data_IF_325695016360
#
_entry.id   IF_325695016360
#
_cell.length_a   1.000
_cell.length_b   1.000
_cell.length_c   1.000
_cell.angle_alpha   90.00
_cell.angle_beta   90.00
_cell.angle_gamma   90.00
#
_symmetry.space_group_name_H-M   'P 1'
#
loop_
_entity.id
_entity.type
_entity.pdbx_description
1 polymer ?
#
# COMPACT_ATOMS: atom_id res chain seq x y z
N UNK A 1 10.88 -5.02 -30.68
CA UNK A 1 11.15 -4.45 -29.04
C UNK A 1 10.56 -5.40 -28.20
N UNK A 2 12.00 -5.70 -26.95
CA UNK A 2 11.39 -6.11 -26.01
C UNK A 2 10.44 -5.04 -24.79
N UNK A 3 9.36 -5.60 -25.03
CA UNK A 3 8.49 -5.16 -23.50
C UNK A 3 9.27 -4.98 -22.49
N UNK A 4 9.43 -3.51 -21.53
CA UNK A 4 9.78 -3.64 -20.31
C UNK A 4 9.24 -4.89 -19.09
N UNK A 5 9.93 -5.08 -18.65
CA UNK A 5 9.40 -5.97 -17.24
C UNK A 5 9.81 -5.71 -16.06
N UNK A 6 8.99 -5.60 -15.18
CA UNK A 6 8.93 -5.35 -13.89
C UNK A 6 8.91 -6.58 -12.85
N UNK A 7 10.08 -6.58 -11.83
CA UNK A 7 9.59 -8.12 -11.10
C UNK A 7 8.70 -7.23 -9.68
N UNK A 8 7.20 -8.11 -9.59
CA UNK A 8 5.90 -7.33 -8.55
C UNK A 8 6.20 -9.25 -7.54
N UNK A 9 5.69 -8.25 -6.63
CA UNK A 9 5.40 -9.64 -5.72
C UNK A 9 4.14 -9.16 -4.69
N UNK A 10 3.20 -9.68 -4.38
CA UNK A 10 1.60 -9.29 -3.71
C UNK A 10 1.92 -9.93 -2.63
N UNK A 11 2.15 -9.04 -1.44
CA UNK A 11 2.17 -9.64 0.16
C UNK A 11 0.93 -8.82 1.02
N UNK A 12 1.05 -9.17 2.23
CA UNK A 12 0.38 -8.40 3.48
C UNK A 12 1.85 -8.00 3.77
N UNK A 13 1.30 -6.93 4.44
CA UNK A 13 2.66 -5.82 5.17
C UNK A 13 2.15 -5.51 5.91
N UNK A 14 3.35 -5.07 6.97
CA UNK A 14 2.92 -4.83 8.17
C UNK A 14 2.38 -2.95 8.83
N UNK A 15 2.48 -2.84 9.73
CA UNK A 15 2.12 -1.58 10.00
C UNK A 15 3.70 -0.89 11.08
N UNK A 16 3.64 0.12 11.58
CA UNK A 16 5.21 0.53 11.39
C UNK A 16 6.04 -0.03 12.46
N UNK A 17 4.96 -0.50 13.63
CA UNK A 17 5.30 -1.10 14.55
C UNK A 17 5.90 -2.57 14.88
N UNK A 18 4.86 -2.99 14.18
CA UNK A 18 5.55 -4.95 13.74
C UNK A 18 6.46 -5.14 12.53
N UNK A 19 6.05 -4.03 11.87
CA UNK A 19 7.39 -3.67 10.81
C UNK A 19 8.49 -3.76 11.52
N UNK A 20 8.75 -2.23 12.51
CA UNK A 20 9.69 -2.57 13.15
C UNK A 20 10.41 -3.06 14.37
N UNK A 21 9.69 -4.24 15.04
CA UNK A 21 9.97 -5.59 15.38
C UNK A 21 10.50 -6.30 14.60
N UNK A 22 9.82 -6.96 13.97
CA UNK A 22 10.03 -7.69 12.89
C UNK A 22 11.22 -7.42 12.38
N UNK A 23 11.66 -6.22 11.82
CA UNK A 23 13.19 -5.56 11.41
C UNK A 23 14.20 -6.34 12.86
N UNK A 24 13.99 -5.67 13.95
CA UNK A 24 14.57 -5.92 14.96
C UNK A 24 15.05 -7.47 14.82
N UNK A 25 14.12 -8.09 14.93
CA UNK A 25 14.36 -9.72 14.96
C UNK A 25 15.28 -10.65 13.79
N UNK A 26 14.77 -9.37 12.60
CA UNK A 26 15.76 -9.60 11.15
C UNK A 26 17.03 -9.35 11.69
N UNK A 27 17.48 -8.18 12.21
CA UNK A 27 18.88 -8.00 12.42
C UNK A 27 19.13 -8.34 13.81
N UNK A 28 19.33 -8.97 14.51
CA UNK A 28 19.39 -10.02 15.43
C UNK A 28 19.80 -11.35 15.02
N UNK A 29 19.19 -11.70 14.03
CA UNK A 29 19.10 -12.66 13.42
C UNK A 29 20.19 -12.76 12.12
N UNK A 30 20.95 -11.78 11.35
CA UNK A 30 21.98 -11.04 10.86
C UNK A 30 21.28 -11.44 9.26
N UNK A 31 20.01 -11.24 9.37
CA UNK A 31 19.67 -11.39 8.17
C UNK A 31 20.01 -10.14 6.81
N UNK A 32 20.28 -10.52 5.83
CA UNK A 32 20.53 -9.59 4.88
C UNK A 32 19.51 -8.87 4.01
N UNK A 33 17.88 -9.44 3.98
CA UNK A 33 17.03 -8.78 3.56
C UNK A 33 15.96 -7.54 4.40
N UNK A 34 17.01 -7.25 5.36
CA UNK A 34 16.96 -5.70 6.15
C UNK A 34 16.31 -4.58 5.41
N UNK A 35 17.58 -4.52 4.64
CA UNK A 35 17.50 -2.86 3.75
C UNK A 35 16.81 -3.82 2.33
N UNK A 36 16.45 -4.99 1.89
CA UNK A 36 16.57 -4.99 0.85
C UNK A 36 14.93 -5.33 0.81
N UNK A 37 14.30 -6.08 1.74
CA UNK A 37 12.80 -6.20 1.40
C UNK A 37 12.25 -6.08 2.67
N UNK A 38 10.70 -5.12 2.55
CA UNK A 38 10.22 -5.11 3.84
C UNK A 38 9.38 -6.20 4.29
N UNK A 39 9.68 -6.88 5.73
CA UNK A 39 9.20 -8.00 6.49
C UNK A 39 7.78 -8.14 5.94
N UNK A 40 7.45 -9.34 5.32
CA UNK A 40 6.16 -9.58 4.07
C UNK A 40 5.74 -10.99 4.57
N UNK A 41 4.34 -10.95 4.41
CA UNK A 41 3.86 -12.56 3.83
C UNK A 41 3.52 -12.52 2.64
N UNK A 42 4.02 -13.73 1.75
CA UNK A 42 3.82 -13.73 0.16
C UNK A 42 2.07 -13.80 0.33
N UNK A 43 1.83 -13.08 -0.80
CA UNK A 43 0.13 -13.58 -1.06
C UNK A 43 0.35 -14.52 -2.64
N UNK A 44 1.44 -13.38 -3.69
CA UNK A 44 1.77 -14.16 -4.78
C UNK A 44 2.94 -13.68 -4.81
N UNK A 45 3.87 -14.55 -5.17
CA UNK A 45 5.52 -15.21 -5.05
C UNK A 45 5.52 -14.19 -6.38
N UNK A 46 7.10 -13.78 -6.24
CA UNK A 46 7.89 -12.71 -7.41
C UNK A 46 7.19 -13.43 -8.63
N UNK A 47 7.11 -12.36 -9.53
CA UNK A 47 6.75 -12.98 -11.42
C UNK A 47 7.25 -11.32 -11.63
N UNK A 48 7.88 -11.77 -12.84
CA UNK A 48 8.03 -10.78 -14.03
C UNK A 48 6.55 -10.38 -14.49
N UNK A 49 6.16 -9.61 -14.76
CA UNK A 49 5.18 -8.86 -15.53
C UNK A 49 5.13 -7.84 -16.20
N UNK A 50 4.64 -7.45 -17.41
CA UNK A 50 4.70 -5.93 -18.37
C UNK A 50 4.10 -4.86 -16.96
N UNK A 51 3.77 -3.35 -17.30
CA UNK A 51 3.71 -2.14 -16.72
C UNK A 51 2.22 -2.63 -16.89
N UNK A 52 1.35 -2.98 -18.11
CA UNK A 52 0.05 -3.39 -17.60
C UNK A 52 -0.78 -4.49 -16.83
N UNK A 53 0.12 -5.35 -16.57
CA UNK A 53 -0.05 -6.52 -15.75
C UNK A 53 0.02 -6.10 -14.38
N UNK A 54 1.11 -5.05 -14.22
CA UNK A 54 1.07 -4.72 -12.79
C UNK A 54 0.14 -3.76 -12.26
N UNK A 55 -0.60 -3.04 -13.05
CA UNK A 55 -1.54 -2.02 -12.93
C UNK A 55 -3.05 -3.22 -12.96
N UNK A 56 -2.73 -4.20 -13.25
CA UNK A 56 -4.01 -4.99 -13.34
C UNK A 56 -4.03 -5.78 -11.55
N UNK A 57 -2.66 -6.05 -10.40
CA UNK A 57 -2.41 -6.35 -9.51
C UNK A 57 -3.20 -5.37 -8.84
N UNK A 58 -2.84 -3.83 -9.23
CA UNK A 58 -3.43 -3.20 -8.57
C UNK A 58 -4.88 -2.91 -8.61
N UNK A 59 -5.29 -3.33 -9.44
CA UNK A 59 -7.00 -2.90 -9.81
C UNK A 59 -7.57 -4.55 -8.96
N UNK A 60 -6.49 -5.36 -8.92
CA UNK A 60 -7.15 -6.73 -7.92
C UNK A 60 -6.92 -6.52 -6.53
N UNK A 61 -6.05 -5.74 -5.85
CA UNK A 61 -6.07 -5.43 -4.67
C UNK A 61 -6.62 -4.34 -4.19
N UNK A 62 -7.14 -3.55 -5.04
CA UNK A 62 -8.19 -2.46 -4.92
C UNK A 62 -9.52 -3.19 -4.67
N UNK A 63 -10.09 -4.01 -5.21
CA UNK A 63 -11.33 -4.67 -5.45
C UNK A 63 -11.24 -5.82 -4.43
N UNK A 64 -10.22 -6.74 -3.88
CA UNK A 64 -9.96 -6.99 -2.45
C UNK A 64 -10.01 -6.85 -1.53
N UNK A 65 -9.12 -5.45 -1.20
CA UNK A 65 -8.84 -4.79 -0.34
C UNK A 65 -10.03 -4.37 0.50
N UNK A 66 -11.05 -3.65 -0.82
CA UNK A 66 -12.17 -2.52 -0.21
C UNK A 66 -13.73 -4.03 0.01
N UNK A 67 -13.68 -5.43 0.36
CA UNK A 67 -14.36 -6.25 0.04
C UNK A 67 -13.81 -7.06 1.37
N UNK A 68 -13.05 -7.25 1.86
CA UNK A 68 -12.71 -8.12 3.11
C UNK A 68 -12.14 -7.21 4.37
N UNK A 69 -12.80 -7.60 5.17
CA UNK A 69 -12.18 -7.19 6.72
C UNK A 69 -10.41 -7.53 7.29
N UNK A 70 -10.09 -6.47 7.77
CA UNK A 70 -8.67 -7.00 8.52
C UNK A 70 -8.62 -8.46 9.17
N UNK A 71 -7.60 -9.44 8.78
CA UNK A 71 -7.45 -10.63 9.75
C UNK A 71 -6.18 -10.56 10.91
N UNK A 72 -6.99 -10.62 11.88
CA UNK A 72 -5.84 -10.21 13.36
C UNK A 72 -5.17 -11.93 12.87
N UNK A 73 -4.16 -11.80 12.81
CA UNK A 73 -2.72 -13.11 12.91
C UNK A 73 -1.89 -13.00 13.54
N UNK A 74 -1.49 -14.17 14.15
CA UNK A 74 -0.32 -14.86 15.48
C UNK A 74 0.38 -15.39 14.38
N UNK A 75 1.68 -14.45 14.66
CA UNK A 75 3.09 -15.15 14.31
C UNK A 75 3.59 -15.83 15.45
N UNK A 76 4.10 -16.80 15.16
CA UNK A 76 4.90 -17.52 16.44
C UNK A 76 5.91 -18.74 15.92
N UNK A 77 6.51 -19.17 16.75
CA UNK A 77 7.74 -19.77 16.72
C UNK A 77 8.83 -19.58 15.70
N UNK A 78 9.93 -20.33 15.17
CA UNK A 78 10.78 -20.11 14.04
C UNK A 78 10.85 -21.88 13.33
N UNK A 79 10.38 -21.95 11.93
CA UNK A 79 11.14 -23.08 11.59
C UNK A 79 11.40 -22.45 10.51
N UNK A 80 12.18 -23.32 9.07
CA UNK A 80 12.81 -23.52 8.36
C UNK A 80 12.62 -24.34 6.80
N UNK A 81 12.57 -23.66 5.92
CA UNK A 81 12.36 -24.51 4.49
C UNK A 81 13.68 -25.15 4.05
N UNK A 82 13.51 -26.54 4.29
CA UNK A 82 14.77 -27.29 3.35
C UNK A 82 14.58 -27.20 2.14
N UNK A 83 15.09 -25.62 1.34
CA UNK A 83 15.25 -25.28 0.02
C UNK A 83 16.97 -25.58 0.02
N UNK A 84 17.35 -24.87 -1.21
CA UNK A 84 18.53 -25.02 -1.81
C UNK A 84 19.47 -24.10 -0.66
N UNK A 85 18.75 -23.11 -0.24
CA UNK A 85 19.23 -22.05 0.89
C UNK A 85 18.52 -22.21 2.35
N UNK A 86 18.60 -22.88 3.42
CA UNK A 86 17.42 -22.73 4.35
C UNK A 86 17.66 -21.04 4.71
N UNK A 87 16.15 -21.14 4.88
CA UNK A 87 15.23 -19.83 5.16
C UNK A 87 14.47 -20.10 5.87
N UNK A 88 14.96 -19.38 7.28
CA UNK A 88 14.54 -19.61 8.90
C UNK A 88 13.08 -18.43 8.15
N UNK A 89 11.72 -18.82 9.21
CA UNK A 89 10.86 -17.47 9.10
C UNK A 89 9.94 -17.99 10.30
N UNK A 90 8.99 -17.22 10.64
CA UNK A 90 8.01 -17.54 11.23
C UNK A 90 6.63 -17.63 10.83
N UNK A 91 5.70 -18.86 11.36
CA UNK A 91 4.74 -19.11 11.02
C UNK A 91 3.84 -18.68 11.26
N UNK A 92 2.64 -18.30 10.36
CA UNK A 92 1.06 -17.81 10.78
C UNK A 92 0.27 -19.08 11.23
N UNK A 93 0.16 -19.06 12.57
CA UNK A 93 -1.06 -20.34 12.97
C UNK A 93 -2.41 -20.01 13.14
N UNK A 94 -2.63 -18.35 13.08
CA UNK A 94 -3.95 -17.66 13.14
C UNK A 94 -4.13 -16.59 12.22
N UNK A 95 -5.24 -17.17 11.44
CA UNK A 95 -5.78 -16.28 9.92
C UNK A 95 -5.20 -16.52 8.73
N UNK A 96 -4.36 -17.92 8.58
CA UNK A 96 -3.74 -18.52 7.76
C UNK A 96 -4.87 -18.90 6.64
N UNK A 97 -5.90 -19.19 7.15
CA UNK A 97 -6.90 -19.84 6.01
C UNK A 97 -7.85 -18.42 5.60
N UNK A 98 -7.88 -17.44 6.06
CA UNK A 98 -7.81 -16.15 5.62
C UNK A 98 -7.12 -15.54 4.08
N UNK A 99 -6.17 -15.97 4.56
CA UNK A 99 -4.90 -15.26 4.06
C UNK A 99 -4.70 -16.24 2.33
N UNK A 100 -4.98 -17.60 2.72
CA UNK A 100 -5.36 -18.34 1.70
C UNK A 100 -6.25 -18.16 0.83
N UNK A 101 -7.37 -17.58 1.45
CA UNK A 101 -8.81 -17.38 0.58
C UNK A 101 -8.41 -15.83 0.06
N UNK A 102 -7.41 -15.42 0.83
CA UNK A 102 -7.38 -13.97 -0.66
C UNK A 102 -6.42 -14.09 -1.48
N UNK A 103 -5.46 -15.06 -0.98
CA UNK A 103 -4.61 -15.06 -2.32
C UNK A 103 -5.33 -15.91 -3.83
N UNK A 104 -6.31 -17.11 -2.93
CA UNK A 104 -7.03 -17.42 -4.17
C UNK A 104 -8.08 -16.28 -4.92
N UNK A 105 -8.40 -15.91 -4.52
CA UNK A 105 -8.81 -14.57 -5.36
C UNK A 105 -8.19 -13.56 -5.94
N UNK A 106 -6.46 -13.68 -6.16
CA UNK A 106 -5.94 -12.89 -6.73
C UNK A 106 -5.50 -13.67 -8.04
N UNK A 107 -5.36 -13.22 -8.93
CA UNK A 107 -4.83 -14.05 -10.11
C UNK A 107 -3.71 -13.15 -10.59
N UNK A 108 -3.22 -14.11 -11.36
CA UNK A 108 -2.96 -15.67 -11.18
C UNK A 108 -1.83 -16.41 -10.24
N UNK A 109 -2.63 -16.84 -9.25
CA UNK A 109 -1.76 -18.02 -8.80
C UNK A 109 -1.56 -19.14 -9.39
N UNK A 110 -0.17 -18.92 -9.84
CA UNK A 110 0.45 -20.00 -10.96
C UNK A 110 1.47 -20.85 -10.42
N UNK A 111 1.33 -20.79 -9.13
CA UNK A 111 2.11 -21.86 -8.20
C UNK A 111 1.09 -22.80 -7.97
N UNK A 112 1.23 -24.22 -8.44
CA UNK A 112 0.84 -25.43 -7.56
C UNK A 112 1.29 -25.70 -6.02
N UNK A 113 2.41 -25.39 -5.60
CA UNK A 113 2.84 -25.64 -4.27
C UNK A 113 1.25 -25.25 -3.13
N UNK A 114 1.44 -26.08 -2.26
CA UNK A 114 0.36 -25.78 -1.07
C UNK A 114 0.88 -24.02 -0.49
N UNK A 115 -0.09 -23.54 -0.25
CA UNK A 115 0.44 -22.49 0.50
C UNK A 115 0.62 -22.28 1.83
N UNK A 116 1.47 -21.58 2.21
CA UNK A 116 2.16 -21.99 3.62
C UNK A 116 2.44 -20.60 3.97
N UNK A 117 1.46 -19.53 4.86
CA UNK A 117 1.68 -18.83 5.07
C UNK A 117 2.79 -18.20 5.62
N UNK A 118 3.95 -17.73 6.21
CA UNK A 118 4.88 -17.22 6.62
C UNK A 118 5.73 -15.73 6.52
N UNK A 119 6.40 -15.61 7.73
CA UNK A 119 7.37 -14.33 7.42
C UNK A 119 8.49 -15.00 7.72
N UNK A 120 9.33 -14.51 5.91
CA UNK A 120 10.75 -14.83 6.26
C UNK A 120 11.70 -14.10 6.93
N UNK A 121 12.02 -14.37 8.39
CA UNK A 121 13.44 -13.69 9.37
C UNK A 121 14.92 -13.73 8.87
N UNK A 122 15.26 -14.76 8.14
CA UNK A 122 16.53 -15.33 8.17
C UNK A 122 16.75 -15.96 6.85
N UNK A 123 18.05 -15.34 5.98
CA UNK A 123 18.28 -16.44 4.54
C UNK A 123 19.15 -17.35 4.84
N UNK A 124 19.98 -17.84 4.23
CA UNK A 124 21.15 -18.81 3.39
C UNK A 124 21.74 -19.21 5.29
N UNK A 125 21.06 -19.89 6.57
CA UNK A 125 21.58 -20.32 7.45
C UNK A 125 22.24 -21.56 7.13
N UNK A 126 23.31 -22.03 8.17
CA UNK A 126 23.39 -23.52 8.32
C UNK A 126 22.02 -24.71 8.88
N UNK A 127 22.49 -25.54 8.78
CA UNK A 127 21.52 -26.45 9.27
C UNK A 127 21.56 -26.62 10.75
N UNK A 128 22.72 -26.59 11.63
CA UNK A 128 22.93 -26.41 12.82
C UNK A 128 22.48 -25.37 13.49
N UNK A 129 22.23 -24.20 12.68
CA UNK A 129 22.15 -22.78 12.94
C UNK A 129 20.36 -22.31 13.47
N UNK A 130 19.73 -23.43 12.14
CA UNK A 130 18.67 -23.20 12.28
C UNK A 130 17.68 -24.16 14.03
N UNK A 131 18.31 -25.20 13.87
CA UNK A 131 17.85 -26.22 14.82
C UNK A 131 18.37 -25.29 16.18
N UNK A 132 19.16 -24.70 16.83
CA UNK A 132 19.47 -23.80 17.67
C UNK A 132 17.86 -22.64 17.58
N UNK A 133 18.33 -21.68 17.06
CA UNK A 133 16.91 -21.06 16.21
C UNK A 133 15.69 -21.18 16.87
N UNK A 134 15.15 -22.42 16.14
CA UNK A 134 13.92 -23.41 16.36
C UNK A 134 13.91 -23.03 17.76
N UNK A 135 15.40 -23.76 18.51
CA UNK A 135 14.61 -23.79 20.04
C UNK A 135 14.48 -22.47 20.90
N UNK A 136 14.90 -21.24 20.39
CA UNK A 136 15.20 -20.22 20.88
C UNK A 136 14.90 -19.46 20.84
N UNK A 137 13.67 -19.46 19.37
CA UNK A 137 12.10 -18.75 19.31
C UNK A 137 11.11 -20.02 19.11
N UNK A 138 11.01 -20.97 20.17
CA UNK A 138 9.79 -21.83 20.00
C UNK A 138 8.79 -20.63 21.13
N UNK A 139 9.26 -20.29 21.44
CA UNK A 139 8.18 -18.84 22.38
C UNK A 139 7.77 -17.91 21.82
N UNK A 140 8.56 -17.09 20.44
CA UNK A 140 8.26 -15.96 20.70
C UNK A 140 6.89 -15.82 19.33
N UNK A 141 6.21 -14.65 19.71
CA UNK A 141 4.95 -14.26 19.26
C UNK A 141 4.68 -12.96 19.18
N UNK A 142 4.02 -13.20 18.14
CA UNK A 142 3.74 -12.07 17.77
C UNK A 142 2.04 -11.81 17.29
N UNK A 143 0.91 -10.81 17.71
CA UNK A 143 0.09 -10.90 17.67
C UNK A 143 -0.22 -9.36 16.74
N UNK A 144 -0.62 -9.64 15.31
CA UNK A 144 -1.12 -7.97 14.20
C UNK A 144 -2.14 -8.65 13.75
N UNK A 145 -2.34 -7.86 12.76
CA UNK A 145 -3.55 -7.74 11.64
C UNK A 145 -3.19 -7.75 10.00
N UNK A 146 -3.63 -8.13 9.41
CA UNK A 146 -3.36 -8.53 8.07
C UNK A 146 -4.51 -6.91 7.39
N UNK A 147 -3.40 -5.76 7.89
CA UNK A 147 -4.36 -4.73 7.54
C UNK A 147 -4.01 -3.84 6.09
N UNK A 148 -2.94 -4.37 6.30
CA UNK A 148 -1.99 -3.65 4.38
C UNK A 148 -2.39 -4.93 3.78
N UNK A 149 -2.81 -4.74 2.17
CA UNK A 149 -1.95 -5.71 1.24
C UNK A 149 -1.33 -4.72 0.43
N UNK A 150 -0.33 -5.39 -0.47
CA UNK A 150 1.01 -4.50 -0.95
C UNK A 150 1.42 -5.25 -2.44
N UNK A 151 1.64 -4.43 -3.27
CA UNK A 151 2.42 -4.51 -4.52
C UNK A 151 3.62 -4.07 -4.61
N UNK A 152 4.54 -4.29 -3.82
CA UNK A 152 6.18 -4.72 -3.91
C UNK A 152 6.68 -5.03 -5.07
N UNK A 153 7.58 -3.97 -5.74
CA UNK A 153 8.19 -3.91 -7.02
C UNK A 153 9.59 -4.08 -6.65
N UNK A 154 10.57 -4.80 -7.24
CA UNK A 154 11.89 -4.78 -7.50
C UNK A 154 12.33 -3.46 -8.36
N UNK A 155 13.10 -2.75 -7.59
CA UNK A 155 14.05 -1.99 -7.88
C UNK A 155 15.07 -2.65 -9.37
N UNK A 156 15.04 -2.32 -10.24
CA UNK A 156 15.91 -2.66 -12.16
C UNK A 156 17.05 -2.05 -11.90
N UNK A 157 17.46 -0.75 -11.33
CA UNK A 157 18.15 -0.10 -11.67
C UNK A 157 19.12 0.87 -10.39
N UNK A 158 18.39 0.15 -9.02
CA UNK A 158 19.44 0.44 -7.69
C UNK A 158 20.73 -0.15 -7.76
N UNK A 159 22.12 -0.04 -7.48
CA UNK A 159 23.28 -0.22 -6.44
C UNK A 159 22.95 -1.32 -5.53
N UNK A 160 21.57 -1.50 -5.03
CA UNK A 160 21.83 -2.45 -4.27
C UNK A 160 19.91 -2.87 -5.02
N UNK A 161 19.96 -3.49 -5.56
CA UNK A 161 19.43 -4.36 -6.35
C UNK A 161 17.38 -4.40 -5.28
N UNK A 162 16.68 -3.62 -4.94
CA UNK A 162 15.74 -3.51 -3.52
C UNK A 162 14.54 -3.52 -3.96
N UNK A 163 13.44 -3.88 -3.31
CA UNK A 163 11.71 -4.19 -3.34
C UNK A 163 11.22 -2.84 -2.41
N UNK A 164 10.46 -2.66 -3.50
CA UNK A 164 9.60 -1.06 -2.44
C UNK A 164 7.88 -1.25 -2.87
N UNK A 165 7.26 -1.61 -1.94
CA UNK A 165 6.21 -0.90 -1.91
C UNK A 165 5.54 -0.04 -3.20
N UNK A 166 4.95 -0.38 -4.25
CA UNK A 166 3.84 0.35 -5.00
C UNK A 166 2.94 0.80 -4.24
N UNK A 167 2.54 0.28 -3.95
CA UNK A 167 1.16 0.37 -3.37
C UNK A 167 0.73 -0.23 -1.78
N UNK A 168 0.00 0.45 -0.76
CA UNK A 168 0.12 -0.34 0.37
C UNK A 168 -1.32 0.13 0.36
N UNK A 169 -2.22 -0.97 -0.08
CA UNK A 169 -3.57 -0.95 0.40
C UNK A 169 -4.36 -0.76 1.48
N UNK A 170 -5.20 -0.36 2.40
CA UNK A 170 -5.84 -0.38 3.50
C UNK A 170 -6.68 -1.47 3.48
N UNK A 171 -6.97 -2.68 4.05
CA UNK A 171 -7.95 -3.54 3.84
C UNK A 171 -8.94 -3.04 4.88
N UNK A 172 -10.12 -3.21 4.14
CA UNK A 172 -11.13 -2.95 4.74
C UNK A 172 -11.90 -1.45 4.90
N UNK A 173 -10.92 -0.88 3.83
CA UNK A 173 -10.96 0.63 3.72
C UNK A 173 -11.42 0.98 2.36
N UNK A 174 -12.13 2.11 1.80
CA UNK A 174 -12.45 1.92 0.30
C UNK A 174 -14.19 1.54 0.33
N UNK A 175 -14.29 1.42 -1.28
CA UNK A 175 -15.47 1.17 -1.64
C UNK A 175 -15.85 1.12 -3.44
N UNK A 176 -16.62 1.17 -4.19
CA UNK A 176 -17.15 1.02 -5.26
C UNK A 176 -18.56 2.04 -5.80
N UNK A 177 -18.51 2.92 -6.77
CA UNK A 177 -19.59 3.63 -7.13
C UNK A 177 -19.54 3.23 -8.39
N UNK A 178 -21.03 2.74 -9.09
CA UNK A 178 -21.34 2.65 -10.12
C UNK A 178 -22.43 3.50 -10.43
N UNK A 179 -22.01 3.72 -11.71
CA UNK A 179 -23.24 5.05 -12.27
C UNK A 179 -23.13 4.92 -13.89
N UNK A 180 -24.01 4.55 -14.32
CA UNK A 180 -24.62 3.86 -15.67
C UNK A 180 -23.60 2.44 -16.46
N UNK A 181 -22.46 2.79 -16.96
CA UNK A 181 -21.97 1.96 -17.79
C UNK A 181 -20.35 1.76 -17.42
N UNK A 182 -20.06 3.21 -15.91
CA UNK A 182 -18.68 3.00 -15.47
C UNK A 182 -18.74 2.70 -14.11
N UNK A 183 -18.06 2.32 -13.38
CA UNK A 183 -17.64 1.83 -11.98
C UNK A 183 -16.66 2.18 -11.93
N UNK A 184 -16.24 3.11 -10.49
CA UNK A 184 -14.85 3.80 -10.24
C UNK A 184 -14.84 2.88 -8.61
N UNK A 185 -13.65 2.28 -8.37
CA UNK A 185 -12.59 1.66 -7.09
C UNK A 185 -12.44 3.12 -6.75
N UNK A 186 -12.61 3.23 -5.20
CA UNK A 186 -11.88 4.18 -4.41
C UNK A 186 -11.20 3.00 -2.86
N UNK A 187 -9.89 3.36 -3.38
CA UNK A 187 -8.69 2.78 -2.51
C UNK A 187 -8.06 3.19 -1.52
N UNK A 188 -8.12 3.24 -0.41
CA UNK A 188 -7.55 3.91 0.86
C UNK A 188 -6.48 2.76 0.73
N UNK A 189 -4.70 3.87 0.97
CA UNK A 189 -3.41 3.61 0.56
C UNK A 189 -2.61 4.29 1.73
N UNK A 190 -1.79 3.95 2.14
CA UNK A 190 -0.07 4.31 2.61
C UNK A 190 1.11 4.75 1.49
N UNK A 191 0.32 4.51 0.85
CA UNK A 191 1.50 5.09 -0.18
C UNK A 191 0.76 5.92 -1.59
N UNK A 192 1.50 6.87 -1.72
CA UNK A 192 0.85 8.26 -2.77
C UNK A 192 1.42 7.28 -4.00
N UNK A 193 0.56 7.71 -5.17
CA UNK A 193 0.90 7.26 -6.47
C UNK A 193 1.72 8.43 -6.74
N UNK A 194 1.96 9.65 -6.88
CA UNK A 194 2.75 10.13 -7.20
C UNK A 194 4.11 10.82 -6.12
N UNK A 195 4.14 10.41 -4.96
CA UNK A 195 5.15 10.57 -3.77
C UNK A 195 5.78 9.94 -3.28
N UNK A 196 6.84 9.49 -3.92
CA UNK A 196 7.83 8.44 -3.32
C UNK A 196 8.28 8.57 -1.72
N UNK A 197 7.84 9.57 -0.79
CA UNK A 197 7.64 9.80 0.40
C UNK A 197 7.19 9.02 1.35
N UNK A 198 7.35 8.19 2.18
CA UNK A 198 7.17 7.43 3.50
C UNK A 198 6.84 8.10 4.15
N UNK A 199 5.83 8.91 4.29
CA UNK A 199 5.41 9.77 5.81
C UNK A 199 3.95 8.89 6.04
N UNK A 200 4.76 8.11 7.31
CA UNK A 200 3.58 7.98 8.12
C UNK A 200 2.29 8.41 8.24
N UNK A 201 2.41 9.94 8.36
CA UNK A 201 1.72 10.74 8.04
C UNK A 201 -0.02 10.99 7.10
N UNK A 202 0.18 10.13 6.06
CA UNK A 202 -0.16 10.41 4.80
C UNK A 202 -0.72 9.08 4.67
N UNK A 203 -2.82 9.96 4.08
CA UNK A 203 -3.28 8.87 3.25
C UNK A 203 -3.72 9.40 1.94
N UNK A 204 -4.00 7.77 1.13
CA UNK A 204 -4.67 8.32 0.11
C UNK A 204 -5.51 7.42 -0.51
N UNK A 205 -6.67 8.38 -1.01
CA UNK A 205 -7.29 7.28 -2.05
C UNK A 205 -6.87 7.56 -3.50
N UNK A 206 -6.83 6.31 -3.76
CA UNK A 206 -6.60 6.20 -5.20
C UNK A 206 -8.31 5.95 -6.13
N UNK A 207 -8.47 6.52 -7.10
CA UNK A 207 -9.70 6.04 -8.05
C UNK A 207 -9.38 5.34 -8.87
N UNK A 208 -9.44 4.19 -9.28
CA UNK A 208 -9.82 3.00 -10.31
C UNK A 208 -11.03 2.96 -10.86
N UNK A 209 -10.43 2.81 -12.09
CA UNK A 209 -11.76 2.32 -13.01
C UNK A 209 -10.94 0.17 -12.51
N UNK A 210 -12.14 -0.20 -13.38
CA UNK A 210 -12.37 -1.69 -13.13
C UNK A 210 -11.38 -2.11 -13.98
N UNK A 211 -10.69 -1.71 -14.69
CA UNK A 211 -8.96 -2.37 -15.36
C UNK A 211 -7.35 -2.08 -14.60
N UNK A 212 -7.79 -0.96 -13.60
CA UNK A 212 -7.06 -0.80 -13.07
C UNK A 212 -6.40 0.66 -13.18
N UNK A 213 -6.29 1.20 -14.51
CA UNK A 213 -6.43 2.80 -14.85
C UNK A 213 -7.02 3.53 -13.55
N UNK A 214 -5.72 4.46 -13.18
CA UNK A 214 -5.89 5.50 -12.18
C UNK A 214 -6.45 6.01 -12.92
N UNK A 215 -7.68 6.78 -12.35
CA UNK A 215 -8.72 8.06 -12.73
C UNK A 215 -8.30 9.09 -12.05
N UNK A 216 -7.59 9.21 -11.26
CA UNK A 216 -6.87 9.78 -10.09
C UNK A 216 -6.70 9.51 -8.34
N UNK A 217 -6.31 10.69 -7.59
CA UNK A 217 -6.23 10.56 -6.18
C UNK A 217 -6.53 11.37 -5.34
N UNK A 218 -6.53 11.89 -4.13
CA UNK A 218 -6.75 12.50 -3.52
C UNK A 218 -5.96 12.39 -1.93
N UNK A 219 -4.40 12.70 -1.79
CA UNK A 219 -3.93 13.05 -0.37
C UNK A 219 -4.07 13.91 0.75
N UNK A 220 -4.40 12.84 1.39
CA UNK A 220 -4.40 13.94 3.25
C UNK A 220 -3.77 13.49 4.34
N UNK A 221 -3.19 14.10 4.70
CA UNK A 221 -1.53 14.50 5.12
C UNK A 221 -2.39 15.08 7.01
N UNK A 222 -1.57 14.15 8.17
CA UNK A 222 -1.92 14.17 9.25
C UNK A 222 -1.36 15.77 9.89
N UNK A 223 -2.28 16.92 9.80
CA UNK A 223 -1.08 18.01 10.20
C UNK A 223 -0.85 17.68 12.25
N UNK A 224 -0.67 18.64 12.94
CA UNK A 224 -1.07 18.49 14.20
C UNK A 224 -1.80 18.56 14.58
N UNK A 225 -2.24 18.12 16.04
CA UNK A 225 -3.53 18.15 17.25
C UNK A 225 -4.51 17.11 16.21
N UNK A 226 -4.53 15.97 15.32
CA UNK A 226 -5.20 15.50 15.05
C UNK A 226 -5.97 16.01 14.05
N UNK A 227 -5.46 17.29 13.03
CA UNK A 227 -5.99 18.09 11.97
C UNK A 227 -5.73 17.54 11.02
N UNK A 228 -6.61 16.70 10.47
CA UNK A 228 -6.08 16.26 8.58
C UNK A 228 -6.03 17.50 7.47
N UNK A 229 -5.08 17.38 6.79
CA UNK A 229 -5.52 18.34 5.52
C UNK A 229 -5.10 17.88 4.13
N UNK A 230 -6.23 18.15 3.16
CA UNK A 230 -6.39 17.34 1.87
C UNK A 230 -4.55 18.57 1.28
N UNK A 231 -3.47 18.11 1.38
CA UNK A 231 -2.57 18.38 0.35
C UNK A 231 -2.56 18.30 -1.14
N UNK A 232 -2.56 17.24 -2.07
CA UNK A 232 -2.49 16.94 -3.30
C UNK A 232 -3.79 16.36 -3.72
N UNK A 233 -4.26 16.68 -4.97
CA UNK A 233 -5.78 16.01 -5.66
C UNK A 233 -5.60 16.21 -6.86
N UNK A 234 -5.41 15.23 -7.72
CA UNK A 234 -6.07 15.01 -9.04
C UNK A 234 -6.23 14.27 -9.44
N UNK A 235 -7.36 14.86 -10.27
CA UNK A 235 -8.44 14.59 -10.88
C UNK A 235 -7.83 14.08 -13.04
N UNK A 236 -7.36 12.87 -13.34
CA UNK A 236 -7.34 12.52 -14.75
C UNK A 236 -8.46 12.70 -15.86
N UNK A 237 -9.13 11.67 -15.10
CA UNK A 237 -10.76 11.90 -16.02
C UNK A 237 -11.67 12.73 -15.49
N UNK A 238 -11.93 13.79 -16.45
CA UNK A 238 -12.49 14.63 -16.33
C UNK A 238 -14.34 14.73 -16.34
N UNK A 239 -14.40 13.07 -16.84
CA UNK A 239 -15.55 12.82 -17.02
C UNK A 239 -16.47 12.42 -15.21
N UNK A 240 -15.38 12.42 -14.60
CA UNK A 240 -15.91 11.71 -12.85
C UNK A 240 -16.30 12.76 -12.13
N UNK A 241 -16.27 14.44 -12.81
CA UNK A 241 -16.51 15.74 -12.11
C UNK A 241 -18.41 15.03 -12.08
N UNK A 242 -18.81 15.40 -10.49
CA UNK A 242 -19.91 15.13 -10.27
C UNK A 242 -20.83 13.53 -10.12
N UNK A 243 -19.72 12.67 -10.47
CA UNK A 243 -20.22 11.36 -10.45
C UNK A 243 -20.32 10.47 -8.69
N UNK A 244 -20.08 11.33 -7.73
CA UNK A 244 -20.23 11.18 -6.18
C UNK A 244 -19.30 10.19 -6.14
N UNK A 245 -17.74 10.71 -6.46
CA UNK A 245 -16.93 9.67 -5.76
C UNK A 245 -16.66 10.50 -4.84
N UNK A 246 -16.89 11.75 -4.81
CA UNK A 246 -16.70 12.77 -3.50
C UNK A 246 -16.71 12.34 -2.21
N UNK A 247 -18.06 12.21 -2.24
CA UNK A 247 -18.83 11.93 -1.18
C UNK A 247 -18.38 10.44 -0.29
N UNK A 248 -17.90 9.24 -1.69
CA UNK A 248 -17.17 7.89 -1.09
C UNK A 248 -16.25 7.90 -0.46
N UNK A 249 -15.25 9.34 -1.22
CA UNK A 249 -13.63 9.59 -0.77
C UNK A 249 -13.66 10.17 0.13
N UNK A 250 -14.78 10.49 0.91
CA UNK A 250 -15.05 11.52 2.41
C UNK A 250 -15.11 10.65 3.17
N UNK A 251 -16.64 10.26 3.00
CA UNK A 251 -16.86 8.89 3.83
C UNK A 251 -15.86 7.63 4.16
N UNK A 252 -15.08 7.12 3.75
CA UNK A 252 -14.19 6.27 3.53
C UNK A 252 -12.59 6.81 4.07
N UNK A 253 -12.17 8.13 4.07
CA UNK A 253 -11.12 8.83 4.67
C UNK A 253 -11.57 9.59 6.15
N UNK A 254 -12.80 9.70 6.42
CA UNK A 254 -13.34 9.76 7.60
C UNK A 254 -13.36 8.44 8.75
N UNK A 255 -14.39 7.27 8.35
CA UNK A 255 -14.51 6.18 8.35
C UNK A 255 -12.88 6.07 9.16
N UNK A 256 -11.92 5.91 8.16
CA UNK A 256 -10.24 5.85 8.15
C UNK A 256 -10.18 6.49 9.34
N UNK A 257 -10.10 7.98 9.57
CA UNK A 257 -9.64 8.99 10.21
C UNK A 257 -10.69 8.99 11.23
N UNK A 258 -11.52 8.08 11.78
CA UNK A 258 -12.70 8.44 13.22
C UNK A 258 -12.20 9.01 14.46
N UNK A 259 -10.69 9.49 14.58
CA UNK A 259 -9.86 10.18 15.93
C UNK A 259 -9.86 11.55 15.02
N UNK A 260 -10.11 12.13 13.98
CA UNK A 260 -9.75 12.82 13.27
C UNK A 260 -10.36 14.17 14.14
N UNK A 261 -9.58 15.43 15.09
CA UNK A 261 -10.17 16.53 15.33
C UNK A 261 -11.16 16.88 14.57
N UNK A 262 -10.50 17.64 13.51
CA UNK A 262 -10.85 18.34 12.02
C UNK A 262 -10.26 17.81 10.87
N UNK A 263 -11.05 18.39 9.78
CA UNK A 263 -10.54 18.07 8.03
C UNK A 263 -10.38 19.31 7.21
N UNK A 264 -9.59 19.18 7.27
CA UNK A 264 -9.25 20.63 5.69
C UNK A 264 -9.21 20.59 4.74
N UNK A 265 -10.54 20.45 4.07
CA UNK A 265 -10.50 20.22 1.96
C UNK A 265 -10.29 21.09 1.00
N UNK A 266 -10.11 21.13 0.16
CA UNK A 266 -10.25 21.93 -1.02
C UNK A 266 -11.57 22.52 -1.39
N UNK A 267 -11.97 23.08 -2.02
CA UNK A 267 -13.52 24.05 -1.95
C UNK A 267 -14.44 22.82 -2.89
N UNK A 268 -13.88 22.29 -4.25
CA UNK A 268 -14.80 20.88 -4.72
C UNK A 268 -15.30 19.90 -4.00
N UNK A 269 -14.27 19.75 -2.69
CA UNK A 269 -14.92 18.59 -1.85
C UNK A 269 -15.89 19.67 -0.81
N UNK A 270 -17.16 19.85 -1.44
CA UNK A 270 -17.64 21.20 -0.71
C UNK A 270 -18.92 20.52 0.10
N UNK A 271 -18.92 19.53 0.29
CA UNK A 271 -19.57 19.34 1.08
C UNK A 271 -19.60 17.99 2.30
N UNK A 272 -19.28 18.24 3.52
CA UNK A 272 -18.08 17.75 4.01
C UNK A 272 -18.36 17.46 5.43
N UNK A 273 -19.81 17.05 5.78
CA UNK A 273 -20.12 16.75 7.81
C UNK A 273 -20.92 15.55 7.32
N UNK A 274 -19.89 14.45 8.14
CA UNK A 274 -20.42 13.46 8.82
C UNK A 274 -20.59 13.38 9.97
N UNK A 275 -19.83 13.65 10.96
CA UNK A 275 -19.41 13.31 12.12
C UNK A 275 -18.60 14.63 13.06
N UNK A 276 -18.94 15.51 13.31
CA UNK A 276 -18.30 16.72 13.97
C UNK A 276 -17.17 17.47 13.88
N UNK A 277 -16.55 16.87 12.63
CA UNK A 277 -15.48 17.44 11.93
C UNK A 277 -15.70 18.75 11.34
N UNK A 278 -15.24 19.83 11.64
CA UNK A 278 -15.57 21.25 10.89
C UNK A 278 -14.87 21.13 9.49
N UNK A 279 -15.11 21.74 8.72
CA UNK A 279 -14.78 21.09 7.49
C UNK A 279 -14.88 22.37 6.73
N UNK A 280 -13.24 22.71 6.77
CA UNK A 280 -13.16 24.52 6.22
C UNK A 280 -12.19 25.01 4.63
N UNK A 281 -12.72 25.52 4.16
CA UNK A 281 -12.00 26.02 2.94
C UNK A 281 -10.05 25.95 3.09
N UNK A 282 -9.33 25.59 2.14
CA UNK A 282 -7.98 25.99 2.33
C UNK A 282 -7.86 27.25 2.52
N UNK A 283 -8.79 27.97 2.07
CA UNK A 283 -8.84 29.33 2.23
C UNK A 283 -9.31 30.13 3.84
N UNK A 284 -10.02 29.33 4.31
CA UNK A 284 -10.49 29.42 5.76
C UNK A 284 -9.01 29.09 6.90
N UNK A 285 -8.56 27.81 6.25
CA UNK A 285 -7.46 27.31 6.78
C UNK A 285 -6.68 28.61 7.00
N UNK A 286 -6.37 29.22 6.33
CA UNK A 286 -5.37 30.01 5.77
C UNK A 286 -5.40 31.17 7.04
N UNK A 287 -6.50 31.33 6.98
CA UNK A 287 -7.11 32.96 7.55
C UNK A 287 -7.07 32.79 9.09
N UNK A 288 -7.13 31.16 9.61
CA UNK A 288 -7.27 30.68 10.58
C UNK A 288 -5.45 30.49 11.35
N UNK A 289 -4.64 30.48 10.51
CA UNK A 289 -3.58 30.02 10.58
C UNK A 289 -2.99 28.49 10.95
N UNK A 290 -3.72 27.60 10.28
CA UNK A 290 -3.23 26.85 10.31
C UNK A 290 -2.55 26.69 8.77
N UNK A 291 -1.33 26.15 9.39
CA UNK A 291 -0.24 26.29 8.25
C UNK A 291 -0.93 25.50 6.78
N UNK A 292 -0.93 25.53 6.03
CA UNK A 292 -1.47 25.80 4.44
C UNK A 292 0.45 25.57 4.13
N UNK A 293 0.70 24.56 3.59
CA UNK A 293 1.92 24.18 2.49
C UNK A 293 1.50 25.14 1.46
N UNK A 294 2.55 25.69 1.36
CA UNK A 294 2.53 26.49 -0.19
C UNK A 294 2.01 25.52 -1.69
N UNK A 295 1.32 25.52 -1.83
CA UNK A 295 1.05 24.50 -3.04
C UNK A 295 1.64 25.44 -4.43
N UNK A 296 2.13 27.07 -4.28
CA UNK A 296 3.17 26.88 -5.66
C UNK A 296 4.27 26.25 -5.90
N UNK A 297 4.58 25.18 -5.27
CA UNK A 297 5.45 24.29 -5.55
C UNK A 297 5.27 23.44 -6.82
N UNK A 298 4.22 22.99 -7.17
CA UNK A 298 3.65 22.43 -8.12
C UNK A 298 3.56 23.18 -9.55
N UNK A 299 4.71 23.40 -10.20
CA UNK A 299 5.13 23.61 -11.11
C UNK A 299 4.43 23.49 -12.20
N UNK A 300 3.52 24.68 -12.65
CA UNK A 300 2.30 24.86 -13.19
C UNK A 300 2.80 24.89 -14.79
N UNK A 301 2.88 24.06 -15.30
CA UNK A 301 3.89 24.01 -16.95
C UNK A 301 2.74 25.10 -17.82
N UNK A 302 3.08 26.32 -18.48
CA UNK A 302 2.75 27.28 -18.88
C UNK A 302 1.99 26.67 -20.39
N UNK A 303 1.83 25.13 -20.41
CA UNK A 303 1.09 24.90 -21.83
C UNK A 303 -0.06 23.87 -21.57
N UNK A 304 -1.23 23.77 -21.62
CA UNK A 304 -2.77 23.59 -21.32
C UNK A 304 -3.43 22.36 -21.96
N UNK A 305 -1.85 21.45 -21.78
CA UNK A 305 -2.10 20.06 -22.11
C UNK A 305 -2.00 19.33 -20.96
N UNK A 306 -2.97 19.50 -19.81
CA UNK A 306 -2.57 18.97 -18.20
C UNK A 306 -2.63 17.08 -18.07
N UNK A 307 -1.94 16.82 -19.01
CA UNK A 307 -1.67 15.06 -18.18
C UNK A 307 -0.28 15.23 -17.74
N UNK A 308 0.00 14.78 -16.67
CA UNK A 308 1.36 14.87 -15.96
C UNK A 308 2.07 13.64 -16.59
N UNK A 309 2.94 13.98 -17.00
CA UNK A 309 4.39 13.11 -18.12
C UNK A 309 4.79 12.28 -16.91
N UNK A 310 4.19 10.74 -16.67
CA UNK A 310 5.32 9.95 -16.32
C UNK A 310 6.69 9.87 -16.72
N UNK A 311 7.66 10.65 -15.65
CA UNK A 311 8.96 10.58 -15.73
C UNK A 311 9.20 9.08 -15.46
N UNK A 312 9.00 8.35 -16.03
CA UNK A 312 10.04 7.03 -16.64
C UNK A 312 11.44 7.61 -16.71
N UNK A 313 12.53 7.23 -16.22
CA UNK A 313 13.73 7.49 -16.26
C UNK A 313 14.27 7.35 -17.96
N UNK A 314 14.91 8.62 -18.05
CA UNK A 314 15.39 8.84 -19.45
C UNK A 314 16.35 8.14 -20.15
N UNK A 315 16.30 7.45 -20.99
CA UNK A 315 17.19 6.46 -21.45
C UNK A 315 17.19 7.51 -22.97
N UNK A 316 18.64 8.21 -23.06
CA UNK A 316 19.34 8.87 -23.76
C UNK A 316 19.28 7.79 -24.72
N UNK A 317 19.07 7.32 -25.81
CA UNK A 317 20.07 6.63 -26.97
C UNK A 317 20.94 8.10 -27.86
N UNK A 318 22.35 7.58 -27.77
CA UNK A 318 23.12 8.25 -28.19
C UNK A 318 22.87 6.40 -29.50
#
# INVERSE_FOLDING_TARGET
MVTPRVRCCLAVTFDEGVESELNLLRRFLGSGALDWIPPHITLIPPVDCSPAEAWSFVAQIAELSTRVEPVTLELTGFDTFANRRITGHLSVVAGGDELERWRDRLAPSRDSRIYVPHVTVVENIKPEEGLILHERLSRYRVETSASEMSLLVADARGSRRGWRPFVRALVGYGGRRRRSHRSVLVMLSRSSPVAHRRDSRSVSAWLLDVSGELLGWVEAIAGPNGVWVFDDSVMLDRDLVGFGFEELVVEELLVYLQFATAVVAPEWVTSLDPLGATTMSSDTARLLGLRSFDLSAVDRTADGNQAIRWKFLSFSTR
#
